data_IF_036597316445
#
_entry.id   IF_036597316445
#
_cell.length_a   1.000
_cell.length_b   1.000
_cell.length_c   1.000
_cell.angle_alpha   90.00
_cell.angle_beta   90.00
_cell.angle_gamma   90.00
#
_symmetry.space_group_name_H-M   'P 1'
#
loop_
_entity.id
_entity.type
_entity.pdbx_description
1 polymer ?
#
# COMPACT_ATOMS: atom_id res chain seq x y z
N UNK A 1 9.36 14.38 -10.70
CA UNK A 1 8.40 13.32 -11.02
C UNK A 1 7.05 14.09 -11.16
N UNK A 2 6.36 13.01 -12.35
CA UNK A 2 5.11 12.96 -12.55
C UNK A 2 4.40 12.71 -11.49
N UNK A 3 3.11 12.62 -11.22
CA UNK A 3 1.83 12.01 -10.65
C UNK A 3 2.04 9.89 -10.79
N UNK A 4 1.86 10.01 -12.09
CA UNK A 4 2.41 8.75 -12.67
C UNK A 4 3.77 8.05 -11.70
N UNK A 5 5.10 8.27 -11.80
CA UNK A 5 6.11 8.16 -11.43
C UNK A 5 5.94 7.77 -9.92
N UNK A 6 5.54 9.17 -9.39
CA UNK A 6 5.02 8.98 -7.78
C UNK A 6 4.32 7.92 -7.79
N UNK A 7 3.11 7.27 -8.04
CA UNK A 7 2.30 6.63 -7.98
C UNK A 7 2.71 5.16 -8.24
N UNK A 8 3.70 5.17 -9.09
CA UNK A 8 4.73 3.70 -9.71
C UNK A 8 5.58 3.51 -8.15
N UNK A 9 6.45 4.36 -7.74
CA UNK A 9 7.39 4.28 -7.00
C UNK A 9 6.75 4.12 -4.95
N UNK A 10 5.85 4.31 -5.22
CA UNK A 10 5.07 4.42 -4.11
C UNK A 10 4.74 2.79 -3.64
N UNK A 11 3.88 2.78 -5.06
CA UNK A 11 2.97 1.36 -4.67
C UNK A 11 4.47 0.04 -5.02
N UNK A 12 5.60 0.06 -5.79
CA UNK A 12 6.89 -0.73 -5.53
C UNK A 12 7.44 -0.51 -4.17
N UNK A 13 7.30 0.64 -3.27
CA UNK A 13 7.70 0.53 -2.09
C UNK A 13 6.98 -0.24 -0.82
N UNK A 14 5.37 0.06 -0.81
CA UNK A 14 4.56 -0.68 -0.07
C UNK A 14 4.63 -2.44 -0.81
N UNK A 15 5.16 -3.13 -1.44
CA UNK A 15 5.04 -4.20 -2.05
C UNK A 15 6.40 -4.49 -1.18
N UNK A 16 8.02 -3.59 -1.38
CA UNK A 16 9.06 -4.06 -0.75
C UNK A 16 9.24 -3.53 0.63
N UNK A 17 8.67 -3.13 1.00
CA UNK A 17 8.46 -2.84 2.39
C UNK A 17 7.92 -3.90 3.00
N UNK A 18 6.47 -4.47 2.45
CA UNK A 18 5.76 -5.58 2.83
C UNK A 18 4.74 -5.07 4.03
N UNK A 19 4.63 -3.83 4.28
CA UNK A 19 3.94 -3.14 5.14
C UNK A 19 2.33 -3.32 5.56
N UNK A 20 1.97 -4.02 4.83
CA UNK A 20 0.28 -4.17 4.58
C UNK A 20 0.61 -5.87 4.68
N UNK A 21 1.22 -6.46 3.49
CA UNK A 21 1.44 -8.39 3.90
C UNK A 21 1.95 -8.60 2.60
N UNK A 22 2.47 -9.63 2.15
CA UNK A 22 2.51 -10.21 0.60
C UNK A 22 1.64 -10.79 -0.27
N UNK A 23 1.84 -11.13 -1.61
CA UNK A 23 1.01 -11.43 -2.38
C UNK A 23 -0.02 -12.23 -2.23
N UNK A 24 0.52 -13.20 -1.17
CA UNK A 24 -0.45 -14.53 -1.18
C UNK A 24 -1.22 -14.12 0.20
N UNK A 25 -1.23 -12.98 0.99
CA UNK A 25 -1.56 -12.62 2.20
C UNK A 25 -3.17 -12.65 2.08
N UNK A 26 -4.08 -13.58 2.97
CA UNK A 26 -5.12 -14.02 3.08
C UNK A 26 -5.83 -14.16 4.64
N UNK A 27 -6.26 -12.76 5.34
CA UNK A 27 -6.73 -13.32 6.30
C UNK A 27 -8.42 -13.01 6.75
N UNK A 28 -9.05 -12.68 7.58
CA UNK A 28 -10.37 -12.14 7.51
C UNK A 28 -10.42 -10.93 8.00
N UNK A 29 -11.30 -10.37 7.00
CA UNK A 29 -11.07 -8.70 7.72
C UNK A 29 -11.86 -8.66 8.68
N UNK A 30 -11.68 -7.09 9.05
CA UNK A 30 -12.43 -6.58 10.65
C UNK A 30 -13.84 -6.20 10.51
N UNK A 31 -14.05 -6.30 9.59
CA UNK A 31 -15.54 -5.62 9.22
C UNK A 31 -16.24 -6.38 8.75
N UNK A 32 -16.18 -7.85 8.59
CA UNK A 32 -16.77 -8.74 8.28
C UNK A 32 -16.43 -10.39 7.67
N UNK A 33 -17.27 -11.02 8.11
CA UNK A 33 -16.82 -12.28 7.02
C UNK A 33 -16.38 -12.56 5.51
N UNK A 34 -15.50 -11.56 5.47
CA UNK A 34 -14.73 -11.63 3.65
C UNK A 34 -13.51 -11.73 3.94
N UNK A 35 -12.79 -12.29 2.83
CA UNK A 35 -11.08 -12.12 2.56
C UNK A 35 -10.93 -10.85 2.88
N UNK A 36 -9.54 -10.70 3.01
CA UNK A 36 -8.74 -9.65 2.90
C UNK A 36 -7.38 -9.49 2.35
N UNK A 37 -7.02 -9.20 1.39
CA UNK A 37 -6.20 -9.78 0.63
C UNK A 37 -5.06 -9.51 -0.02
N UNK A 38 -4.07 -9.85 -0.45
CA UNK A 38 -2.76 -9.59 -1.33
C UNK A 38 -1.64 -8.63 -0.56
N UNK A 39 -1.30 -8.03 -1.17
CA UNK A 39 -0.28 -6.65 -0.99
C UNK A 39 -0.51 -5.53 -0.10
N UNK A 40 -2.21 -5.24 0.04
CA UNK A 40 -2.90 -3.61 0.35
C UNK A 40 -3.83 -4.10 1.40
N UNK A 41 -4.48 -5.49 1.58
CA UNK A 41 -5.13 -6.14 2.12
C UNK A 41 -6.62 -5.71 1.90
N UNK A 42 -6.63 -5.67 0.33
CA UNK A 42 -8.10 -5.51 -0.27
C UNK A 42 -9.09 -6.05 0.10
N UNK A 43 -10.17 -5.90 0.23
CA UNK A 43 -11.55 -6.67 1.02
C UNK A 43 -11.74 -7.12 0.11
N UNK A 44 -12.58 -8.79 -0.23
CA UNK A 44 -13.87 -8.80 -0.75
C UNK A 44 -15.15 -8.49 -0.75
N UNK A 45 -16.07 -9.21 -1.40
CA UNK A 45 -17.48 -9.21 -1.10
C UNK A 45 -18.32 -7.39 -1.47
N UNK A 46 -17.56 -7.53 -3.13
CA UNK A 46 -18.27 -6.23 -4.00
C UNK A 46 -17.08 -4.80 -3.72
N UNK A 47 -15.95 -5.35 -2.81
CA UNK A 47 -14.52 -4.44 -2.79
C UNK A 47 -13.70 -4.28 -3.81
N UNK A 48 -12.25 -3.96 -3.73
CA UNK A 48 -10.92 -4.07 -4.03
C UNK A 48 -11.01 -5.73 -4.35
N UNK A 49 -11.05 -6.59 -3.67
CA UNK A 49 -10.48 -7.53 -3.34
C UNK A 49 -11.77 -8.53 -4.78
N UNK A 50 -12.47 -8.24 -4.71
CA UNK A 50 -13.35 -8.62 -5.70
C UNK A 50 -12.66 -8.29 -7.45
N UNK A 51 -12.33 -6.71 -7.59
CA UNK A 51 -12.00 -6.60 -8.52
C UNK A 51 -10.65 -7.43 -8.88
N UNK A 52 -9.92 -7.16 -8.01
CA UNK A 52 -8.75 -8.65 -8.26
C UNK A 52 -8.79 -9.77 -8.48
N UNK A 53 -9.45 -10.30 -7.67
CA UNK A 53 -10.49 -11.72 -8.39
C UNK A 53 -10.47 -12.02 -9.90
N UNK A 54 -11.37 -10.66 -10.36
CA UNK A 54 -11.78 -10.62 -11.69
C UNK A 54 -10.73 -10.58 -13.04
N UNK A 55 -9.38 -10.07 -12.62
CA UNK A 55 -8.14 -10.21 -13.22
C UNK A 55 -7.70 -11.51 -13.30
N UNK A 56 -8.00 -12.41 -12.26
CA UNK A 56 -7.49 -13.56 -12.38
C UNK A 56 -8.10 -14.61 -13.16
N UNK A 57 -7.71 -15.70 -13.63
CA UNK A 57 -8.39 -16.72 -14.36
C UNK A 57 -8.66 -18.03 -13.11
N UNK A 58 -9.98 -17.77 -12.90
CA UNK A 58 -10.50 -18.87 -11.55
C UNK A 58 -10.79 -18.13 -10.69
N UNK A 59 -10.16 -16.45 -10.83
CA UNK A 59 -10.05 -15.79 -9.49
C UNK A 59 -12.01 -15.82 -9.11
N UNK A 60 -13.17 -15.63 -10.48
CA UNK A 60 -14.20 -15.71 -10.28
C UNK A 60 -15.11 -16.73 -9.15
N UNK A 61 -14.18 -18.01 -9.21
CA UNK A 61 -14.50 -18.91 -8.24
C UNK A 61 -14.71 -18.41 -6.89
N UNK A 62 -13.24 -17.34 -6.47
CA UNK A 62 -13.62 -17.15 -5.29
C UNK A 62 -14.19 -15.55 -4.43
N UNK A 63 -14.92 -14.67 -6.09
CA UNK A 63 -15.65 -13.59 -5.74
C UNK A 63 -16.78 -13.79 -4.91
N UNK A 64 -17.51 -12.76 -4.07
CA UNK A 64 -18.29 -12.49 -3.14
C UNK A 64 -18.15 -13.98 -1.92
N UNK A 65 -17.86 -14.77 -1.74
CA UNK A 65 -17.69 -15.81 -1.20
C UNK A 65 -16.87 -15.70 0.27
N UNK A 66 -17.31 -15.96 1.51
CA UNK A 66 -16.84 -15.33 2.89
C UNK A 66 -15.58 -15.98 3.19
N UNK A 67 -15.15 -15.22 3.64
CA UNK A 67 -13.74 -15.62 4.16
C UNK A 67 -13.83 -17.50 5.10
N UNK A 68 -15.20 -17.53 6.13
CA UNK A 68 -15.16 -18.77 6.77
C UNK A 68 -15.66 -19.80 5.23
N UNK A 69 -16.54 -19.95 4.34
CA UNK A 69 -16.70 -21.00 3.73
C UNK A 69 -15.67 -21.31 3.18
N UNK A 70 -14.65 -20.52 2.57
CA UNK A 70 -13.66 -20.86 1.67
C UNK A 70 -12.30 -21.29 2.76
N UNK A 71 -12.16 -21.21 3.74
CA UNK A 71 -11.93 -21.59 4.89
C UNK A 71 -12.11 -23.32 5.46
N UNK A 72 -13.56 -23.11 5.41
CA UNK A 72 -14.19 -24.60 6.23
C UNK A 72 -13.47 -25.16 4.86
N UNK A 73 -14.05 -24.75 3.73
CA UNK A 73 -14.13 -26.05 2.47
C UNK A 73 -12.47 -26.38 2.27
N UNK A 74 -11.62 -25.86 2.85
CA UNK A 74 -9.90 -25.49 2.73
C UNK A 74 -9.47 -25.32 1.71
N UNK A 75 -9.92 -24.51 1.04
CA UNK A 75 -9.49 -23.86 -0.28
C UNK A 75 -8.69 -22.52 -0.16
N UNK A 76 -8.41 -22.39 1.38
CA UNK A 76 -7.13 -20.72 1.15
C UNK A 76 -5.96 -21.61 0.80
N UNK A 77 -5.48 -22.37 0.91
CA UNK A 77 -3.92 -22.35 -0.06
C UNK A 77 -4.39 -22.05 -1.39
N UNK A 78 -5.28 -22.78 -2.28
CA UNK A 78 -5.96 -22.44 -3.77
C UNK A 78 -5.69 -20.91 -4.25
N UNK A 79 -6.67 -20.19 -2.92
CA UNK A 79 -6.51 -18.52 -3.25
C UNK A 79 -5.52 -17.88 -2.78
N UNK A 80 -4.06 -18.32 -2.07
CA UNK A 80 -3.39 -18.24 -1.85
C UNK A 80 -2.41 -17.99 -3.34
N UNK A 81 -2.44 -19.30 -3.86
CA UNK A 81 -1.46 -19.75 -4.86
C UNK A 81 -1.78 -18.87 -5.85
N UNK A 82 -3.48 -18.76 -5.98
CA UNK A 82 -3.79 -17.85 -7.48
C UNK A 82 -3.30 -16.36 -7.01
N UNK A 83 -3.09 -16.00 -5.72
CA UNK A 83 -2.74 -14.56 -5.36
C UNK A 83 -1.21 -14.04 -5.92
N UNK A 84 -0.51 -15.36 -5.58
CA UNK A 84 0.70 -15.55 -5.49
C UNK A 84 1.37 -15.94 -7.34
N UNK A 85 0.79 -16.15 -8.04
CA UNK A 85 0.82 -16.10 -9.44
C UNK A 85 1.20 -15.22 -9.88
N UNK A 86 2.03 -15.18 -10.96
CA UNK A 86 2.36 -14.58 -12.22
C UNK A 86 1.50 -13.16 -12.56
N UNK A 87 0.23 -13.85 -13.10
CA UNK A 87 -0.74 -13.13 -13.42
C UNK A 87 -1.52 -12.39 -12.12
N UNK A 88 -1.20 -13.07 -10.86
CA UNK A 88 -2.31 -12.28 -9.58
C UNK A 88 -0.81 -11.30 -9.01
N UNK A 89 0.28 -11.30 -8.82
CA UNK A 89 1.50 -10.29 -9.08
C UNK A 89 0.98 -9.09 -9.51
N UNK A 90 0.98 -9.22 -10.59
CA UNK A 90 0.73 -8.09 -12.06
C UNK A 90 -0.76 -7.50 -11.85
N UNK A 91 -1.80 -8.35 -11.15
CA UNK A 91 -2.70 -7.15 -11.08
C UNK A 91 -2.29 -6.75 -10.12
N UNK A 92 -2.38 -7.29 -8.75
CA UNK A 92 -1.81 -6.40 -7.51
C UNK A 92 -0.78 -5.54 -7.89
N UNK A 93 0.17 -5.51 -8.40
CA UNK A 93 1.02 -3.96 -9.02
C UNK A 93 0.19 -2.98 -9.29
N UNK A 94 -0.83 -3.52 -10.53
CA UNK A 94 -1.42 -2.58 -11.20
C UNK A 94 -2.87 -2.10 -10.34
N UNK A 95 -3.72 -2.92 -9.72
CA UNK A 95 -4.45 -2.14 -8.76
C UNK A 95 -3.88 -0.88 -7.60
N UNK A 96 -2.63 -1.71 -6.87
CA UNK A 96 -2.14 -0.74 -6.05
C UNK A 96 -1.72 0.48 -6.68
N UNK A 97 -0.85 0.67 -7.71
CA UNK A 97 -0.48 1.82 -8.51
C UNK A 97 -1.39 2.28 -8.86
N UNK A 98 -2.65 2.06 -9.98
CA UNK A 98 -4.23 2.88 -9.75
C UNK A 98 -4.28 3.28 -8.32
N UNK A 99 -4.69 2.81 -7.25
CA UNK A 99 -5.04 3.46 -6.01
C UNK A 99 -4.27 4.48 -5.56
N UNK A 100 -2.26 4.25 -5.60
CA UNK A 100 -1.47 5.73 -5.39
C UNK A 100 -1.73 6.54 -6.24
N UNK A 101 -2.62 6.65 -7.68
CA UNK A 101 -2.41 7.49 -8.29
C UNK A 101 -3.59 8.30 -8.31
N UNK A 102 -5.24 7.57 -7.92
CA UNK A 102 -6.48 7.67 -7.78
C UNK A 102 -6.45 8.59 -6.42
N UNK A 103 -5.80 8.12 -5.39
CA UNK A 103 -6.20 8.33 -4.38
C UNK A 103 -4.94 8.87 -3.39
N UNK A 104 -4.04 8.60 -2.91
CA UNK A 104 -2.46 8.31 -2.17
C UNK A 104 -1.97 9.83 -2.54
N UNK A 105 -1.46 10.03 -3.65
CA UNK A 105 -1.03 11.42 -4.64
C UNK A 105 -1.50 12.45 -4.64
N UNK A 106 -3.13 12.28 -4.85
CA UNK A 106 -4.05 13.96 -4.71
C UNK A 106 -4.27 14.21 -2.91
N UNK A 107 -4.25 12.96 -2.19
CA UNK A 107 -3.87 13.98 -0.73
C UNK A 107 -2.95 13.91 -0.40
N UNK A 108 -1.79 13.25 -0.69
CA UNK A 108 -0.49 14.17 -0.41
C UNK A 108 0.09 15.49 -0.89
N UNK A 109 -0.75 15.68 -1.90
CA UNK A 109 -0.40 16.83 -2.50
C UNK A 109 -1.36 18.02 -1.92
N UNK A 110 -1.77 17.70 -0.98
CA UNK A 110 -2.28 18.82 -0.13
C UNK A 110 -1.33 19.08 1.44
N UNK A 111 -0.69 18.61 1.48
CA UNK A 111 0.19 18.57 2.37
C UNK A 111 1.34 19.94 2.11
N UNK A 112 1.43 20.96 2.59
CA UNK A 112 2.02 22.07 2.72
C UNK A 112 3.51 21.38 2.52
N UNK A 113 4.39 21.59 1.65
CA UNK A 113 5.77 21.49 1.96
C UNK A 113 6.29 20.26 1.77
N UNK A 114 5.40 19.21 1.34
CA UNK A 114 6.09 17.94 1.31
C UNK A 114 5.94 17.72 -0.36
N UNK A 115 7.02 18.40 -0.93
CA UNK A 115 7.34 18.41 -2.15
C UNK A 115 8.68 17.83 -2.88
N UNK A 116 9.18 17.48 -2.03
CA UNK A 116 10.77 16.41 -2.11
C UNK A 116 9.81 15.03 -2.70
N UNK A 117 10.61 14.34 -3.35
CA UNK A 117 10.23 13.07 -4.20
C UNK A 117 10.10 12.01 -3.57
N UNK A 118 11.68 11.89 -2.52
CA UNK A 118 11.74 10.92 -2.10
C UNK A 118 10.98 10.98 0.08
N UNK A 119 10.78 12.46 -0.03
CA UNK A 119 9.48 12.44 1.20
C UNK A 119 8.40 12.50 0.88
N UNK A 120 7.92 12.18 -0.12
CA UNK A 120 6.33 12.33 -0.76
C UNK A 120 6.30 10.57 -0.77
N UNK A 121 7.52 10.19 -1.49
CA UNK A 121 7.17 8.36 -1.30
C UNK A 121 6.99 7.80 -0.34
N UNK A 122 7.96 8.64 0.33
CA UNK A 122 8.30 8.18 1.60
C UNK A 122 6.85 8.13 2.91
N UNK A 123 5.61 9.49 2.99
CA UNK A 123 4.70 9.44 3.20
C UNK A 123 3.55 8.47 2.64
N UNK A 124 3.92 8.16 0.94
CA UNK A 124 3.16 7.44 0.19
C UNK A 124 2.76 6.27 0.67
N UNK A 125 4.08 5.59 1.16
CA UNK A 125 4.18 4.07 1.70
C UNK A 125 3.35 3.92 2.63
N UNK A 126 2.68 5.00 3.70
CA UNK A 126 2.36 5.08 5.05
C UNK A 126 -0.08 4.86 4.53
N UNK A 127 0.22 5.39 3.44
CA UNK A 127 -1.19 5.39 3.21
C UNK A 127 -1.80 4.16 2.88
N UNK A 128 -1.37 2.80 2.94
CA UNK A 128 -2.53 1.79 2.54
C UNK A 128 -3.26 1.79 4.13
N UNK A 129 -2.61 2.25 4.98
CA UNK A 129 -3.15 2.34 6.18
C UNK A 129 -4.87 3.14 6.39
N UNK A 130 -4.38 4.64 5.98
CA UNK A 130 -5.19 5.32 5.96
C UNK A 130 -4.72 6.69 5.07
N UNK A 131 -5.00 7.21 3.85
CA UNK A 131 -4.02 8.44 2.88
C UNK A 131 -4.99 9.57 3.89
N UNK A 132 -5.89 9.41 4.25
CA UNK A 132 -6.53 10.65 4.79
C UNK A 132 -5.62 11.05 6.37
N UNK A 133 -5.52 10.15 7.52
CA UNK A 133 -4.46 9.74 8.46
C UNK A 133 -3.41 10.63 8.29
N UNK A 134 -2.55 9.83 7.83
CA UNK A 134 -0.97 10.15 6.89
C UNK A 134 -1.22 11.73 6.50
N UNK A 135 -2.25 12.28 5.62
CA UNK A 135 -2.62 13.57 5.27
C UNK A 135 -3.10 14.40 6.47
N UNK A 136 -3.31 13.98 7.68
CA UNK A 136 -3.86 15.05 8.31
C UNK A 136 -2.76 14.81 9.62
N UNK A 137 -2.08 13.86 9.77
CA UNK A 137 -0.89 13.75 10.52
C UNK A 137 -0.27 15.06 9.81
N UNK A 138 0.64 14.71 8.95
CA UNK A 138 1.68 15.67 8.50
C UNK A 138 1.31 16.70 8.06
N UNK A 139 0.15 17.33 7.87
CA UNK A 139 -0.74 18.92 7.42
C UNK A 139 -0.49 19.30 9.31
N UNK A 140 -0.99 18.60 10.14
CA UNK A 140 -0.86 19.17 11.68
C UNK A 140 0.63 19.34 12.04
N UNK A 141 1.87 18.92 11.19
CA UNK A 141 3.23 19.11 11.85
C UNK A 141 4.05 19.32 10.67
N UNK A 142 3.68 20.50 9.92
CA UNK A 142 4.54 20.97 8.47
C UNK A 142 5.43 22.43 9.29
N UNK A 143 4.65 23.08 10.15
CA UNK A 143 5.30 24.23 11.00
C UNK A 143 6.63 24.02 11.73
N UNK A 144 6.70 22.91 11.99
CA UNK A 144 7.61 22.14 13.41
C UNK A 144 8.57 20.85 12.87
N UNK A 145 7.63 21.09 11.64
CA UNK A 145 8.99 19.23 11.27
C UNK A 145 9.43 19.56 9.58
N UNK A 146 10.90 19.52 9.23
CA UNK A 146 10.90 19.69 8.21
C UNK A 146 10.46 18.50 6.93
N UNK A 147 10.00 18.71 6.18
CA UNK A 147 8.96 17.73 5.68
C UNK A 147 9.74 17.41 3.94
N UNK A 148 11.07 18.28 3.68
CA UNK A 148 12.15 18.18 2.78
C UNK A 148 13.11 17.14 3.46
N UNK A 149 13.11 17.04 4.50
CA UNK A 149 14.24 15.99 5.20
C UNK A 149 13.86 14.59 4.97
N UNK A 150 14.80 13.48 4.87
CA UNK A 150 13.66 11.82 4.78
C UNK A 150 14.09 11.64 5.85
N UNK A 151 15.21 12.41 6.76
CA UNK A 151 15.77 11.52 8.04
C UNK A 151 14.67 12.47 9.14
N UNK A 152 14.43 13.61 9.03
CA UNK A 152 13.36 14.41 9.67
C UNK A 152 11.56 13.79 9.89
N UNK A 153 11.48 13.31 8.70
CA UNK A 153 10.10 12.69 8.40
C UNK A 153 10.07 11.09 8.78
N UNK A 154 11.44 10.50 8.78
CA UNK A 154 11.31 9.16 9.55
C UNK A 154 10.93 9.50 11.18
N UNK A 155 11.92 10.12 11.53
CA UNK A 155 11.78 10.27 12.96
C UNK A 155 10.45 10.57 13.68
N UNK A 156 9.95 12.43 12.55
CA UNK A 156 8.45 12.16 13.07
C UNK A 156 7.74 11.22 13.25
N UNK A 157 7.37 10.34 11.75
CA UNK A 157 6.73 8.79 11.98
C UNK A 157 7.49 7.99 12.99
N UNK A 158 8.55 8.07 13.41
CA UNK A 158 8.68 6.87 14.46
C UNK A 158 8.53 6.94 15.74
N UNK A 159 8.37 8.28 15.86
CA UNK A 159 8.27 8.99 17.42
C UNK A 159 6.70 9.09 17.56
N UNK A 160 5.57 9.75 16.30
CA UNK A 160 4.54 10.19 16.76
C UNK A 160 3.52 9.44 15.94
N UNK A 161 3.58 8.43 14.91
CA UNK A 161 2.54 8.62 14.23
C UNK A 161 1.42 7.24 14.82
N UNK A 162 2.18 6.34 15.86
CA UNK A 162 1.33 5.68 16.34
C UNK A 162 0.25 6.30 17.67
N UNK A 163 0.56 7.94 17.93
CA UNK A 163 -0.26 8.64 18.58
C UNK A 163 -1.35 9.81 17.74
N UNK A 164 -0.73 9.62 16.49
CA UNK A 164 -1.38 10.24 15.22
C UNK A 164 -2.47 9.24 14.83
N UNK A 165 -2.19 7.98 14.41
CA UNK A 165 -3.55 7.01 13.67
C UNK A 165 -4.32 6.96 14.94
N UNK A 166 -4.25 6.88 16.05
CA UNK A 166 -5.22 6.77 17.25
C UNK A 166 -4.82 5.27 17.67
N UNK A 167 -3.65 4.56 17.28
CA UNK A 167 -3.37 3.08 18.01
C UNK A 167 -2.66 3.20 19.50
N UNK A 168 -2.95 2.21 19.82
CA UNK A 168 -2.31 2.14 21.47
C UNK A 168 -0.69 2.34 21.75
N UNK A 169 0.06 2.43 22.36
CA UNK A 169 1.55 1.59 22.59
C UNK A 169 2.11 0.72 22.44
N UNK A 170 1.40 -0.23 22.41
CA UNK A 170 1.85 -1.86 22.13
C UNK A 170 1.99 -1.57 20.79
N UNK A 171 1.89 -0.98 19.88
CA UNK A 171 1.83 -1.01 18.39
C UNK A 171 3.02 0.41 18.01
N UNK A 172 3.88 0.85 19.07
CA UNK A 172 4.67 2.11 19.49
C UNK A 172 5.84 1.47 18.25
N UNK A 173 6.70 0.24 18.89
CA UNK A 173 7.53 -0.40 18.42
C UNK A 173 7.34 -0.81 16.86
N UNK A 174 6.05 -1.94 16.60
CA UNK A 174 5.75 -1.76 15.02
C UNK A 174 5.99 -0.73 14.37
N UNK A 175 5.41 0.23 14.70
CA UNK A 175 5.19 1.41 14.11
C UNK A 175 7.01 2.03 13.66
N UNK A 176 7.79 2.01 14.72
CA UNK A 176 9.52 2.59 14.80
C UNK A 176 10.07 1.73 13.77
N UNK A 177 9.55 0.44 13.80
CA UNK A 177 10.55 -0.63 12.81
C UNK A 177 9.68 -0.05 11.25
N UNK A 178 8.77 -0.10 11.16
CA UNK A 178 7.92 0.43 10.16
C UNK A 178 9.00 1.54 9.66
N UNK A 179 9.10 2.31 9.94
CA UNK A 179 9.84 4.43 9.60
C UNK A 179 11.12 3.87 9.45
N UNK A 180 11.97 2.83 10.20
CA UNK A 180 13.15 2.61 9.61
C UNK A 180 13.23 1.61 8.42
N UNK A 181 12.51 0.82 8.26
CA UNK A 181 12.21 0.01 7.20
C UNK A 181 12.21 1.18 5.77
N UNK A 182 11.20 2.09 6.33
CA UNK A 182 11.17 2.93 5.04
C UNK A 182 11.82 3.42 4.36
N UNK A 183 12.59 4.39 5.60
CA UNK A 183 13.79 4.94 5.45
C UNK A 183 14.43 4.58 4.52
N UNK A 184 14.89 3.26 4.96
CA UNK A 184 16.23 2.71 4.09
C UNK A 184 15.89 2.56 2.51
N UNK A 185 14.70 1.50 2.84
CA UNK A 185 13.99 1.77 0.98
C UNK A 185 14.51 2.75 0.40
N UNK A 186 13.63 3.98 0.58
CA UNK A 186 13.17 5.24 0.37
C UNK A 186 14.37 6.19 0.12
N UNK A 187 15.54 5.85 0.83
CA UNK A 187 17.09 6.43 0.70
C UNK A 187 17.56 5.72 -0.41
N UNK A 188 17.75 4.53 -0.46
CA UNK A 188 18.35 3.45 -1.64
C UNK A 188 16.96 3.73 -3.09
N UNK A 189 16.70 4.45 -3.15
CA UNK A 189 15.73 4.58 -4.74
C UNK A 189 16.94 5.44 -5.55
N UNK A 190 16.75 4.85 -6.44
CA UNK A 190 17.22 5.89 -7.51
C UNK A 190 15.95 6.51 -8.85
N UNK A 191 16.04 7.85 -8.05
CA UNK A 191 15.33 8.65 -8.70
C UNK A 191 15.82 9.57 -10.12
N UNK A 192 16.80 8.83 -10.94
CA UNK A 192 17.43 9.19 -12.21
C UNK A 192 16.41 8.56 -13.12
N UNK A 193 16.05 7.32 -13.07
CA UNK A 193 15.32 6.39 -13.40
C UNK A 193 14.38 5.76 -12.81
N UNK A 194 13.18 6.61 -12.46
CA UNK A 194 11.95 5.86 -11.58
C UNK A 194 11.54 4.60 -12.91
N UNK A 195 11.50 4.01 -12.37
CA UNK A 195 11.19 2.33 -12.73
C UNK A 195 10.08 2.45 -12.19
N UNK A 196 9.44 1.91 -10.96
CA UNK A 196 8.18 1.57 -10.38
C UNK A 196 7.70 0.35 -10.80
N UNK A 197 6.43 -0.02 -10.23
CA UNK A 197 5.69 -1.17 -10.88
C UNK A 197 4.54 -0.06 -12.02
N UNK A 198 3.82 -1.29 -12.72
CA UNK A 198 3.25 -0.73 -14.21
C UNK A 198 1.93 -0.03 -13.63
N UNK A 199 1.24 0.84 -14.20
CA UNK A 199 -0.44 1.23 -13.82
C UNK A 199 -1.20 0.56 -14.99
N UNK A 200 -2.59 0.57 -14.65
CA UNK A 200 -3.22 -0.08 -15.47
C UNK A 200 -3.59 0.69 -16.62
N UNK A 201 -3.01 -0.46 -18.13
CA UNK A 201 -3.22 0.26 -19.40
C UNK A 201 -1.88 0.38 -20.09
N UNK A 202 -0.98 0.37 -19.00
CA UNK A 202 0.31 0.27 -20.09
C UNK A 202 0.74 -1.09 -20.19
N UNK A 203 0.20 -2.09 -19.47
CA UNK A 203 0.77 -3.55 -19.66
C UNK A 203 0.32 -3.99 -21.36
N UNK A 204 -0.38 -3.60 -21.84
CA UNK A 204 -0.85 -3.68 -23.22
C UNK A 204 0.05 -3.62 -24.30
N UNK A 205 0.73 -3.14 -24.40
CA UNK A 205 1.88 -2.34 -25.24
C UNK A 205 3.20 -3.63 -24.98
N UNK A 206 3.24 -4.17 -24.54
CA UNK A 206 4.50 -5.04 -24.75
C UNK A 206 4.07 -6.11 -25.19
N UNK A 207 4.29 -6.35 -26.57
CA UNK A 207 4.14 -7.35 -27.47
C UNK A 207 5.70 -8.31 -27.65
#
# INVERSE_FOLDING_TARGET
MTNEELAKEIALGIIKTGVEGSYGSVSCSTAGDYPSMGVSQWEGLGGRGDLLLSYLDGGSYFAGRSYSDIKYRGELPALKALLESKQGQIAQQMILAQDCLDRYVPQLKRVPTLDDSRCFIYAGIWCPTSEYVVRQFLTNRFTRCNLRSLEALKNLFKDEYYIGAGVGEIYKDGYANRAENTYYYVAGIDLTTPYGVPIYGEAGNGR
#
